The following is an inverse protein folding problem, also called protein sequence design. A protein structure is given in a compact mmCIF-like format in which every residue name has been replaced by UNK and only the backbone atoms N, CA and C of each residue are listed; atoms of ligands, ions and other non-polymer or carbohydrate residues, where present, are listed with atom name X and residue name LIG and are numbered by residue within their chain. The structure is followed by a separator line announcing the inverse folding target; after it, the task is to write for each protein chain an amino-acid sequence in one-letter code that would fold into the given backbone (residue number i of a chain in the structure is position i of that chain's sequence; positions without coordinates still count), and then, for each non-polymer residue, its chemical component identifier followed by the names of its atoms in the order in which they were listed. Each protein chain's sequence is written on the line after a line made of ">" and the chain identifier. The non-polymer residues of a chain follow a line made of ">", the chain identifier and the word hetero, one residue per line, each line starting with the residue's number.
data_IF_953275270197
#
_entry.id   IF_953275270197
#
_cell.length_a   1.000
_cell.length_b   1.000
_cell.length_c   1.000
_cell.angle_alpha   90.00
_cell.angle_beta   90.00
_cell.angle_gamma   90.00
#
_symmetry.space_group_name_H-M   'P 1'
#
loop_
_entity.id
_entity.type
_entity.pdbx_description
1 polymer ?
#
# COMPACT_ATOMS: atom_id res chain seq x y z
N UNK A 1 -4.46 11.05 9.18
CA UNK A 1 -3.88 11.35 11.05
C UNK A 1 -2.86 11.76 11.38
N UNK A 2 -1.92 11.88 10.80
CA UNK A 2 -0.65 12.61 11.07
C UNK A 2 -0.49 14.20 10.54
N UNK A 3 -0.95 14.12 9.62
CA UNK A 3 -1.36 15.95 8.85
C UNK A 3 -2.42 16.37 9.77
N UNK A 4 -3.47 15.95 10.25
CA UNK A 4 -4.50 16.75 11.21
C UNK A 4 -3.39 17.12 12.87
N UNK A 5 -2.73 16.12 13.44
CA UNK A 5 -2.21 16.18 14.18
C UNK A 5 -1.01 17.39 14.17
N UNK A 6 -0.58 17.55 12.62
CA UNK A 6 0.46 19.17 12.40
C UNK A 6 -0.34 20.26 12.54
N UNK A 7 -2.09 19.58 11.74
CA UNK A 7 -2.97 21.25 12.39
C UNK A 7 -3.60 21.42 13.35
N UNK A 8 -3.11 20.80 14.50
CA UNK A 8 -3.55 21.16 16.05
C UNK A 8 -4.81 20.44 15.76
N UNK A 9 -5.27 19.48 14.60
CA UNK A 9 -7.41 18.68 14.85
C UNK A 9 -6.95 17.47 14.75
N UNK A 10 -6.53 17.14 15.72
CA UNK A 10 -6.21 15.32 15.99
C UNK A 10 -7.68 14.98 16.61
N UNK A 11 -8.03 15.77 17.15
CA UNK A 11 -9.98 15.50 18.00
C UNK A 11 -10.95 14.97 16.90
N UNK A 12 -10.67 15.26 15.66
CA UNK A 12 -11.55 14.84 14.03
C UNK A 12 -11.66 12.95 14.28
N UNK A 13 -10.80 12.35 14.26
CA UNK A 13 -10.52 10.94 14.39
C UNK A 13 -10.57 10.11 15.72
N UNK A 14 -11.37 10.00 16.14
CA UNK A 14 -11.50 8.79 17.01
C UNK A 14 -10.91 7.65 17.14
N UNK A 15 -11.01 6.97 16.18
CA UNK A 15 -10.58 5.25 15.67
C UNK A 15 -10.02 5.32 14.57
N UNK A 16 -9.14 4.78 14.13
CA UNK A 16 -8.86 4.14 12.95
C UNK A 16 -8.74 3.01 12.89
N UNK A 17 -9.04 2.11 11.80
CA UNK A 17 -8.78 0.70 11.66
C UNK A 17 -7.98 0.88 9.96
N UNK A 18 -6.80 0.20 9.66
CA UNK A 18 -5.75 -0.24 9.28
C UNK A 18 -6.10 -1.66 8.32
N UNK A 19 -6.40 -1.66 7.34
CA UNK A 19 -6.67 -3.50 6.82
C UNK A 19 -5.86 -3.22 5.26
N UNK A 20 -4.63 -4.15 5.66
CA UNK A 20 -3.72 -4.88 4.53
C UNK A 20 -2.84 -3.09 4.04
N UNK A 21 -2.73 -2.47 5.10
CA UNK A 21 -2.09 -1.10 4.70
C UNK A 21 -0.43 -0.92 5.08
N UNK A 22 0.24 -0.92 4.26
CA UNK A 22 1.87 -0.78 4.26
C UNK A 22 1.99 1.01 4.57
N UNK A 23 2.94 0.85 5.75
CA UNK A 23 3.39 1.79 6.04
C UNK A 23 5.03 2.20 6.50
N UNK A 24 5.70 1.10 6.51
CA UNK A 24 7.13 0.74 6.01
C UNK A 24 7.26 -0.09 4.80
N UNK A 25 8.14 0.85 3.72
CA UNK A 25 8.49 0.64 2.68
C UNK A 25 9.59 -0.10 2.44
N UNK A 26 10.32 -0.40 3.31
CA UNK A 26 11.87 -1.04 3.69
C UNK A 26 11.53 -2.14 3.15
N UNK A 27 10.76 -3.33 2.97
CA UNK A 27 10.42 -4.61 2.66
C UNK A 27 9.05 -4.37 2.06
N UNK A 28 8.98 -4.05 0.71
CA UNK A 28 7.44 -3.68 0.13
C UNK A 28 7.28 -5.26 -0.86
N UNK A 29 8.05 -6.43 -0.58
CA UNK A 29 7.70 -7.74 -0.67
C UNK A 29 8.05 -8.17 -2.16
N UNK A 30 7.72 -8.78 -3.15
CA UNK A 30 8.07 -9.26 -4.67
C UNK A 30 7.87 -8.03 -5.81
N UNK A 31 7.42 -6.72 -5.19
CA UNK A 31 7.21 -5.30 -5.65
C UNK A 31 8.62 -4.91 -6.22
N UNK A 32 9.31 -5.22 -4.66
CA UNK A 32 10.81 -4.48 -4.62
C UNK A 32 12.02 -4.86 -5.71
N UNK A 33 11.53 -6.04 -6.48
CA UNK A 33 12.59 -6.24 -7.39
C UNK A 33 12.32 -5.33 -8.93
N UNK A 34 11.00 -5.09 -8.92
CA UNK A 34 10.58 -3.58 -10.05
C UNK A 34 11.00 -2.51 -9.46
N UNK A 35 11.32 -2.06 -8.19
CA UNK A 35 11.47 -0.40 -7.69
C UNK A 35 13.04 -0.26 -7.92
N UNK A 36 13.38 0.11 -8.98
CA UNK A 36 14.76 0.73 -9.15
C UNK A 36 14.20 2.29 -9.64
N UNK A 37 15.39 2.87 -9.51
CA UNK A 37 15.51 4.35 -9.70
C UNK A 37 15.70 4.73 -11.80
N UNK A 38 16.07 4.18 -12.48
CA UNK A 38 15.74 3.94 -13.85
C UNK A 38 14.72 3.43 -14.35
N UNK A 39 14.08 2.60 -13.42
CA UNK A 39 12.30 2.31 -14.00
C UNK A 39 11.10 3.17 -13.89
N UNK A 40 11.52 3.46 -12.43
CA UNK A 40 10.38 4.85 -11.71
C UNK A 40 10.73 5.93 -12.49
N UNK A 41 11.77 6.24 -12.77
CA UNK A 41 12.11 7.33 -13.83
C UNK A 41 11.41 7.70 -15.66
N UNK A 42 11.50 6.37 -15.67
CA UNK A 42 10.90 5.71 -17.14
C UNK A 42 9.14 6.01 -17.27
N UNK A 43 8.69 5.77 -15.51
CA UNK A 43 7.73 5.64 -15.59
C UNK A 43 7.15 7.00 -15.29
N UNK A 44 7.90 7.68 -14.45
CA UNK A 44 7.51 9.19 -14.44
C UNK A 44 7.66 10.06 -15.52
N UNK A 45 8.22 9.90 -16.36
CA UNK A 45 8.40 10.43 -17.96
C UNK A 45 7.08 10.28 -18.57
N UNK A 46 6.72 9.20 -18.58
CA UNK A 46 5.29 8.48 -19.71
C UNK A 46 3.99 9.20 -18.60
N UNK A 47 4.17 9.00 -17.33
CA UNK A 47 3.05 9.25 -16.70
C UNK A 47 3.01 11.54 -16.64
N UNK A 48 4.19 11.89 -17.21
CA UNK A 48 3.92 12.78 -17.03
C UNK A 48 3.65 13.43 -18.52
N UNK A 49 4.19 12.98 -19.38
CA UNK A 49 3.35 13.10 -20.84
C UNK A 49 1.87 13.09 -20.55
N UNK A 50 1.57 11.54 -20.21
CA UNK A 50 0.21 11.64 -20.45
C UNK A 50 -0.82 12.53 -19.47
N UNK A 51 -0.24 12.62 -18.30
CA UNK A 51 -0.87 13.84 -17.39
C UNK A 51 -1.67 12.45 -16.36
N UNK A 52 -1.02 11.48 -16.46
CA UNK A 52 -2.03 10.37 -15.67
C UNK A 52 -1.68 8.92 -15.68
N UNK A 53 -1.71 8.13 -14.83
CA UNK A 53 -0.97 6.79 -15.05
C UNK A 53 -1.98 6.40 -15.65
N UNK A 54 -2.01 5.21 -16.64
CA UNK A 54 -3.11 4.52 -17.00
C UNK A 54 -3.46 3.33 -16.09
N UNK A 55 -4.55 2.88 -15.71
CA UNK A 55 -5.00 1.82 -15.00
C UNK A 55 -5.04 0.35 -15.22
N UNK A 56 -4.57 0.35 -16.51
CA UNK A 56 -4.80 -0.41 -17.40
C UNK A 56 -3.10 -1.09 -16.73
N UNK A 57 -2.07 -0.54 -16.80
CA UNK A 57 -0.78 -0.54 -16.83
C UNK A 57 -0.59 -1.08 -15.18
N UNK A 58 -1.49 -0.43 -14.28
CA UNK A 58 -1.46 -0.72 -12.87
C UNK A 58 -2.29 -2.18 -12.69
N UNK A 59 -3.25 -2.88 -13.66
CA UNK A 59 -3.86 -4.14 -13.52
C UNK A 59 -2.50 -4.94 -14.13
N UNK A 60 -2.02 -4.92 -14.82
CA UNK A 60 -0.95 -5.60 -15.27
C UNK A 60 0.43 -6.17 -14.33
N UNK A 61 0.50 -4.98 -13.37
CA UNK A 61 1.61 -5.17 -12.52
C UNK A 61 0.67 -6.03 -11.08
N UNK A 62 0.04 -5.90 -11.17
CA UNK A 62 -1.72 -6.33 -9.96
C UNK A 62 -1.31 -7.74 -10.15
N UNK A 63 -1.69 -8.33 -11.89
CA UNK A 63 -1.77 -9.00 -12.38
C UNK A 63 -1.03 -10.27 -11.54
N UNK A 64 0.67 -10.11 -12.43
CA UNK A 64 1.81 -10.39 -12.29
C UNK A 64 2.35 -10.73 -10.63
N UNK A 65 1.84 -9.85 -9.90
CA UNK A 65 1.76 -10.21 -8.40
C UNK A 65 0.80 -11.61 -7.91
N UNK A 66 -0.19 -11.45 -8.38
CA UNK A 66 -1.12 -12.50 -7.64
C UNK A 66 -1.53 -13.80 -8.50
N UNK A 67 -0.64 -13.82 -9.49
CA UNK A 67 -1.03 -15.01 -10.33
C UNK A 67 -1.43 -16.59 -9.62
N UNK A 68 -0.62 -16.76 -8.69
CA UNK A 68 -0.77 -18.16 -7.83
C UNK A 68 -2.07 -18.08 -7.32
N UNK A 69 -2.74 -16.87 -6.64
CA UNK A 69 -3.70 -16.89 -5.98
C UNK A 69 -5.21 -16.50 -6.61
N UNK A 70 -5.02 -16.10 -7.91
CA UNK A 70 -6.02 -15.62 -8.58
C UNK A 70 -6.60 -16.81 -9.79
N UNK A 71 -5.61 -17.49 -10.44
CA UNK A 71 -5.43 -17.95 -11.70
C UNK A 71 -5.20 -19.35 -11.09
N UNK A 72 -4.46 -19.86 -10.60
CA UNK A 72 -3.78 -21.00 -10.55
C UNK A 72 -4.77 -22.08 -9.51
N UNK A 73 -5.23 -21.42 -8.80
CA UNK A 73 -6.10 -21.60 -7.71
C UNK A 73 -7.60 -22.20 -8.29
N UNK A 74 -8.10 -21.29 -9.47
CA UNK A 74 -9.05 -21.68 -9.86
C UNK A 74 -8.79 -22.27 -10.81
N UNK A 75 -7.97 -22.13 -11.46
CA UNK A 75 -7.45 -23.79 -12.70
C UNK A 75 -7.59 -25.12 -11.99
N UNK A 76 -6.90 -24.99 -10.65
CA UNK A 76 -6.86 -26.47 -10.15
C UNK A 76 -8.53 -26.98 -9.80
N UNK A 77 -9.29 -25.84 -9.09
CA UNK A 77 -10.31 -26.34 -8.60
C UNK A 77 -11.41 -26.51 -9.83
N UNK A 78 -11.41 -25.85 -10.89
CA UNK A 78 -12.45 -25.87 -11.76
C UNK A 78 -12.31 -27.01 -13.19
N UNK A 79 -11.04 -26.77 -13.37
CA UNK A 79 -10.43 -27.65 -14.54
C UNK A 79 -9.88 -28.80 -13.98
N UNK A 80 -9.43 -29.30 -12.88
CA UNK A 80 -8.82 -30.73 -12.10
C UNK A 80 -10.00 -31.42 -11.32
N UNK A 81 -10.81 -30.70 -10.77
CA UNK A 81 -11.48 -31.15 -9.54
C UNK A 81 -13.29 -31.30 -10.00
N UNK A 82 -13.30 -30.67 -11.60
CA UNK A 82 -14.38 -30.22 -12.40
C UNK A 82 -15.47 -29.57 -11.45
N UNK A 83 -15.16 -29.02 -10.18
CA UNK A 83 -16.09 -27.96 -9.73
C UNK A 83 -17.01 -26.91 -10.27
N UNK A 84 -18.31 -26.42 -9.79
CA UNK A 84 -19.03 -25.40 -10.49
C UNK A 84 -17.98 -24.11 -10.57
N UNK A 85 -17.87 -23.06 -11.72
CA UNK A 85 -17.39 -21.84 -11.26
C UNK A 85 -17.85 -21.24 -10.57
N UNK A 86 -17.69 -20.53 -9.24
CA UNK A 86 -18.26 -19.96 -8.17
C UNK A 86 -18.81 -18.23 -8.67
N UNK A 87 -20.15 -17.18 -8.77
CA UNK A 87 -20.18 -16.42 -9.22
C UNK A 87 -18.52 -15.53 -8.48
N UNK A 88 -18.49 -14.58 -10.11
CA UNK A 88 -17.16 -14.26 -10.81
C UNK A 88 -16.67 -12.83 -9.77
N UNK A 89 -17.67 -12.28 -8.88
CA UNK A 89 -17.70 -10.34 -8.65
C UNK A 89 -16.28 -10.01 -8.40
N UNK A 90 -15.29 -10.50 -8.08
CA UNK A 90 -14.09 -10.39 -7.25
C UNK A 90 -13.30 -9.72 -8.84
N UNK A 91 -13.33 -10.65 -9.81
CA UNK A 91 -12.54 -10.44 -11.13
C UNK A 91 -13.23 -8.98 -11.93
N UNK A 92 -14.40 -9.51 -11.79
CA UNK A 92 -15.18 -7.72 -12.44
C UNK A 92 -14.89 -6.24 -11.76
N UNK A 93 -14.66 -6.40 -10.05
CA UNK A 93 -14.22 -5.23 -9.66
C UNK A 93 -12.55 -5.16 -10.02
N UNK A 94 -11.93 -6.43 -10.32
CA UNK A 94 -10.50 -6.80 -10.71
C UNK A 94 -10.45 -5.70 -11.95
N UNK A 95 -11.34 -6.29 -12.85
CA UNK A 95 -11.00 -5.41 -14.10
C UNK A 95 -11.72 -4.37 -14.27
N UNK A 96 -12.07 -3.35 -13.22
CA UNK A 96 -12.74 -2.33 -13.42
C UNK A 96 -11.19 -1.06 -12.99
N UNK A 97 -10.94 -0.73 -13.55
CA UNK A 97 -9.27 -0.29 -13.87
C UNK A 97 -9.36 1.27 -13.35
N UNK A 98 -9.06 2.17 -12.36
CA UNK A 98 -9.24 3.50 -11.99
C UNK A 98 -7.84 4.22 -12.43
N UNK A 99 -7.54 5.92 -13.23
CA UNK A 99 -6.67 6.21 -13.54
C UNK A 99 -5.74 7.05 -12.51
N UNK A 100 -4.84 7.16 -12.39
CA UNK A 100 -4.27 8.03 -10.96
C UNK A 100 -3.40 9.34 -11.14
N UNK A 101 -3.60 10.63 -11.02
CA UNK A 101 -2.66 11.55 -11.46
C UNK A 101 -1.76 11.43 -11.63
N UNK A 102 -0.52 11.99 -12.60
CA UNK A 102 1.10 12.08 -12.74
C UNK A 102 1.59 11.81 -11.52
N UNK A 103 0.98 12.77 -11.06
CA UNK A 103 1.74 13.82 -9.61
C UNK A 103 1.54 12.40 -8.82
N UNK A 104 0.07 12.09 -7.97
CA UNK A 104 0.34 11.72 -6.89
C UNK A 104 1.14 9.67 -7.06
N UNK A 105 0.70 9.46 -8.38
CA UNK A 105 1.13 8.55 -8.64
C UNK A 105 2.92 8.35 -8.57
N UNK A 106 3.76 9.24 -9.03
CA UNK A 106 5.02 9.50 -9.22
C UNK A 106 5.60 9.61 -8.04
N UNK A 107 4.90 10.45 -6.91
CA UNK A 107 5.03 11.00 -5.76
C UNK A 107 5.40 9.44 -4.55
N UNK A 108 4.17 8.54 -5.10
CA UNK A 108 4.39 7.15 -4.41
C UNK A 108 5.30 6.36 -4.85
N UNK A 109 5.27 6.12 -5.99
CA UNK A 109 6.79 5.34 -6.22
C UNK A 109 7.95 5.88 -6.15
N UNK A 110 8.27 7.29 -6.19
CA UNK A 110 9.89 7.72 -5.25
C UNK A 110 9.95 7.87 -4.29
N UNK A 111 8.63 8.42 -3.50
CA UNK A 111 8.81 9.07 -2.21
C UNK A 111 8.52 7.78 -1.37
N UNK A 112 7.89 6.91 -1.77
CA UNK A 112 7.35 5.89 -0.47
C UNK A 112 7.71 4.53 -0.90
N UNK A 113 8.07 4.06 -2.30
CA UNK A 113 8.25 2.47 -2.43
C UNK A 113 9.97 2.60 -2.58
N UNK A 114 10.77 3.86 -3.05
CA UNK A 114 11.91 3.87 -3.63
C UNK A 114 12.99 4.75 -2.19
N UNK A 115 12.16 5.62 -1.73
CA UNK A 115 13.11 6.15 -0.61
C UNK A 115 12.42 5.84 0.55
N UNK A 116 11.26 5.21 0.48
CA UNK A 116 10.94 5.29 2.21
C UNK A 116 10.54 6.35 3.17
N UNK A 117 10.22 7.67 2.40
CA UNK A 117 10.08 8.58 2.97
C UNK A 117 8.90 8.87 3.73
N UNK A 118 7.49 8.10 4.01
CA UNK A 118 7.12 7.87 4.95
C UNK A 118 7.14 7.30 5.95
N UNK A 119 7.70 6.47 6.37
CA UNK A 119 8.58 5.86 8.11
C UNK A 119 9.21 7.18 8.42
N UNK A 120 9.97 8.12 7.53
CA UNK A 120 10.94 8.95 8.14
C UNK A 120 10.15 10.22 9.18
N UNK A 121 10.48 11.17 9.85
CA UNK A 121 9.70 11.85 10.80
C UNK A 121 9.80 13.22 9.70
N UNK A 122 9.18 13.84 9.43
CA UNK A 122 8.65 14.98 8.56
C UNK A 122 9.23 14.47 6.87
N UNK A 123 9.15 13.04 6.33
CA UNK A 123 10.42 12.69 5.36
C UNK A 123 8.80 13.36 3.89
N UNK A 124 7.91 13.45 4.36
CA UNK A 124 6.95 13.89 3.44
C UNK A 124 6.27 15.07 3.62
N UNK A 125 6.45 16.02 3.32
CA UNK A 125 5.27 17.54 3.72
C UNK A 125 3.97 17.32 2.46
N UNK A 126 2.86 17.61 3.26
CA UNK A 126 2.10 18.20 2.66
C UNK A 126 1.08 19.39 3.02
N UNK A 127 0.85 20.51 1.67
CA UNK A 127 0.27 21.56 2.70
C UNK A 127 0.79 22.73 3.34
N UNK A 128 2.25 22.47 3.70
CA UNK A 128 3.48 22.91 4.95
C UNK A 128 3.80 22.12 5.83
N UNK A 129 3.28 20.92 5.84
CA UNK A 129 2.74 20.26 6.68
C UNK A 129 3.34 18.90 6.35
N UNK A 130 4.72 18.56 7.88
CA UNK A 130 5.64 17.72 7.68
C UNK A 130 4.66 16.32 8.31
N UNK A 131 4.80 15.29 7.61
CA UNK A 131 4.20 14.29 7.58
C UNK A 131 4.99 13.58 8.90
N UNK A 132 4.38 13.03 10.28
CA UNK A 132 5.43 12.67 11.29
C UNK A 132 4.32 11.51 12.28
N UNK A 133 3.97 10.35 11.94
CA UNK A 133 3.57 9.17 12.13
C UNK A 133 3.50 8.90 13.45
N UNK A 134 4.85 9.17 14.17
CA UNK A 134 4.50 9.58 15.39
C UNK A 134 3.88 10.44 16.83
N UNK A 135 2.93 11.35 15.96
CA UNK A 135 2.24 11.83 16.53
C UNK A 135 0.84 11.63 16.28
N UNK A 136 0.56 10.72 15.23
CA UNK A 136 -0.94 10.11 16.04
C UNK A 136 -1.00 9.37 16.74
N UNK A 137 -1.94 9.91 17.71
CA UNK A 137 -2.10 9.07 19.47
C UNK A 137 -3.72 8.77 18.92
N UNK A 138 -4.32 8.37 17.80
CA UNK A 138 -5.48 7.85 18.10
C UNK A 138 -5.80 6.25 18.27
N UNK A 139 -6.83 5.18 18.58
CA UNK A 139 -6.43 4.30 19.14
C UNK A 139 -6.60 3.70 17.34
N UNK A 140 -5.72 2.85 17.48
CA UNK A 140 -5.18 2.33 15.79
C UNK A 140 -5.97 0.83 15.88
N UNK A 141 -6.52 0.14 15.78
CA UNK A 141 -6.59 -1.17 14.66
C UNK A 141 -5.68 -1.32 13.70
N UNK A 142 -4.45 -2.58 13.07
CA UNK A 142 -4.23 -2.60 11.95
C UNK A 142 -4.02 -4.01 11.87
N UNK A 143 -4.96 -4.92 10.52
CA UNK A 143 -5.14 -5.97 10.43
C UNK A 143 -3.94 -6.52 9.22
N UNK A 144 -3.72 -7.19 9.44
CA UNK A 144 -2.20 -7.93 8.05
C UNK A 144 -2.72 -9.28 7.84
N UNK A 145 -2.40 -9.97 6.38
CA UNK A 145 -2.57 -10.89 6.15
C UNK A 145 -1.36 -11.11 5.94
N UNK A 146 -1.36 -13.09 7.14
CA UNK A 146 -0.15 -13.86 6.71
C UNK A 146 0.74 -13.91 6.08
N UNK A 147 -0.08 -14.19 4.59
CA UNK A 147 0.77 -14.30 3.51
C UNK A 147 1.04 -13.82 2.74
N UNK A 148 1.31 -12.51 2.84
CA UNK A 148 1.66 -11.33 1.88
C UNK A 148 2.97 -10.79 2.02
N UNK A 149 3.68 -11.35 3.37
CA UNK A 149 4.56 -10.68 4.11
C UNK A 149 6.08 -12.28 3.47
N UNK A 150 7.06 -11.38 2.74
CA UNK A 150 8.30 -12.03 2.78
C UNK A 150 8.48 -12.19 4.31
N UNK A 151 8.94 -13.60 4.41
CA UNK A 151 9.86 -13.91 5.63
C UNK A 151 10.74 -12.57 6.72
N UNK A 152 10.00 -11.85 7.03
CA UNK A 152 11.05 -11.01 8.04
C UNK A 152 10.09 -9.91 9.39
N UNK A 153 9.72 -10.51 10.16
CA UNK A 153 8.88 -9.97 11.44
C UNK A 153 9.47 -9.24 12.36
N UNK A 154 10.62 -8.80 12.01
CA UNK A 154 11.68 -7.65 12.58
C UNK A 154 11.59 -6.40 12.61
N UNK A 155 11.53 -5.92 11.21
CA UNK A 155 11.50 -4.34 11.07
C UNK A 155 10.12 -3.46 11.31
N UNK A 156 8.90 -3.94 11.69
CA UNK A 156 7.72 -3.61 12.03
C UNK A 156 7.59 -3.03 13.79
N UNK A 157 8.22 -4.18 14.32
CA UNK A 157 8.52 -4.05 15.80
C UNK A 157 8.27 -2.47 16.36
N UNK A 158 9.70 -1.95 15.31
CA UNK A 158 9.47 -0.06 15.49
C UNK A 158 8.29 0.83 15.26
N UNK A 159 7.64 0.07 14.38
CA UNK A 159 6.68 1.29 13.94
C UNK A 159 5.48 1.00 14.53
N UNK A 160 5.34 -0.50 14.76
CA UNK A 160 3.79 -0.47 15.50
C UNK A 160 4.02 -0.25 17.09
N UNK A 161 5.28 -0.48 17.40
CA UNK A 161 5.95 0.52 18.48
C UNK A 161 5.34 2.21 18.90
N UNK A 162 5.78 2.51 17.97
CA UNK A 162 5.15 4.07 18.40
C UNK A 162 3.83 4.34 18.31
N UNK A 163 3.12 3.57 17.65
CA UNK A 163 1.36 3.85 17.36
C UNK A 163 0.91 2.96 18.70
N UNK A 164 1.64 1.78 18.95
CA UNK A 164 0.88 1.06 20.15
C UNK A 164 1.41 1.27 21.79
N UNK A 165 1.38 2.09 22.12
CA UNK A 165 1.84 2.96 23.63
C UNK A 165 0.52 3.37 23.72
N UNK A 166 -0.23 2.62 24.60
CA UNK A 166 -1.48 2.74 25.43
C UNK A 166 -2.71 2.46 24.85
N UNK A 167 -2.84 0.82 25.50
CA UNK A 167 -4.24 0.28 25.61
C UNK A 167 -3.97 -0.87 26.55
N UNK A 168 -3.97 -0.86 27.78
CA UNK A 168 -3.78 -1.79 28.53
C UNK A 168 -4.81 -2.87 28.17
N UNK A 169 -4.44 -4.42 28.04
CA UNK A 169 -5.78 -5.35 27.47
C UNK A 169 -5.64 -5.86 28.74
N UNK A 170 -7.37 -5.73 28.92
CA UNK A 170 -8.37 -6.76 29.60
C UNK A 170 -8.22 -8.04 28.96
#
# INVERSE_FOLDING_TARGET
>A
MAYLAGKRRKQRIKSATLLTTILDFLQPGELGIFINDPMISAIEAQNNHQGYMDGRQMAVSFSLLRENSLYWNYYITNYLKGEKPVAFDLLHWNSDNTNVPASCHNQMLRQFYLENKLSQPNGIEIDGVGIDLSKVKSPTFSYRLSKIISRSGKALSKAQTCLAVKTPLC
#
